data_IF_886085346276
#
_entry.id   IF_886085346276
#
_cell.length_a   1.000
_cell.length_b   1.000
_cell.length_c   1.000
_cell.angle_alpha   90.00
_cell.angle_beta   90.00
_cell.angle_gamma   90.00
#
_symmetry.space_group_name_H-M   'P 1'
#
loop_
_entity.id
_entity.type
_entity.pdbx_description
1 polymer ?
#
# COMPACT_ATOMS: atom_id res chain seq x y z
N UNK A 1 -16.93 27.19 -33.90
CA UNK A 1 -16.28 26.75 -33.26
C UNK A 1 -16.70 26.86 -31.78
N UNK A 2 -17.03 26.28 -31.30
CA UNK A 2 -17.36 25.91 -30.08
C UNK A 2 -16.52 25.68 -28.74
N UNK A 3 -16.31 26.61 -27.77
CA UNK A 3 -15.42 26.74 -27.15
C UNK A 3 -16.12 25.83 -25.92
N UNK A 4 -15.15 24.60 -25.23
CA UNK A 4 -16.28 24.16 -24.38
C UNK A 4 -14.97 24.91 -22.92
N UNK A 5 -15.49 25.72 -22.11
CA UNK A 5 -15.10 25.67 -21.09
C UNK A 5 -14.47 24.89 -20.27
N UNK A 6 -13.45 25.14 -19.29
CA UNK A 6 -12.53 24.13 -19.07
C UNK A 6 -13.90 23.83 -17.56
N UNK A 7 -13.68 22.34 -17.39
CA UNK A 7 -14.69 21.85 -16.16
C UNK A 7 -13.77 22.71 -15.38
N UNK A 8 -14.60 23.54 -13.95
CA UNK A 8 -14.40 23.43 -13.15
C UNK A 8 -14.08 22.30 -12.38
N UNK A 9 -13.43 21.89 -11.95
CA UNK A 9 -12.69 20.67 -10.53
C UNK A 9 -13.86 21.26 -9.82
N UNK A 10 -15.02 19.98 -9.58
CA UNK A 10 -15.78 20.19 -8.17
C UNK A 10 -15.19 20.10 -7.11
N UNK A 11 -15.10 20.89 -6.33
CA UNK A 11 -14.38 20.57 -4.88
C UNK A 11 -15.34 20.09 -4.07
N UNK A 12 -15.37 18.65 -3.95
CA UNK A 12 -16.47 18.39 -3.15
C UNK A 12 -16.46 18.66 -1.08
N UNK A 13 -17.27 19.04 -0.65
CA UNK A 13 -17.12 19.62 0.38
C UNK A 13 -16.34 18.80 0.99
N UNK A 14 -16.02 19.06 2.64
CA UNK A 14 -15.11 18.44 3.43
C UNK A 14 -16.55 17.70 3.99
N UNK A 15 -17.05 16.31 4.65
CA UNK A 15 -17.91 16.22 5.35
C UNK A 15 -17.55 15.98 6.59
N UNK A 16 -18.89 16.46 7.59
CA UNK A 16 -18.67 15.57 8.86
C UNK A 16 -17.67 13.63 9.15
N UNK A 17 -17.85 13.41 8.27
CA UNK A 17 -16.78 12.20 8.40
C UNK A 17 -15.99 12.36 8.04
N UNK A 18 -15.35 12.69 7.06
CA UNK A 18 -14.02 13.30 6.45
C UNK A 18 -13.73 14.00 7.89
N UNK A 19 -14.12 14.51 8.75
CA UNK A 19 -13.87 15.70 9.68
C UNK A 19 -13.26 14.65 10.70
N UNK A 20 -14.08 13.49 11.15
CA UNK A 20 -14.25 12.41 11.99
C UNK A 20 -12.63 11.59 11.95
N UNK A 21 -12.41 10.81 10.58
CA UNK A 21 -11.62 10.55 10.03
C UNK A 21 -10.13 10.87 9.83
N UNK A 22 -10.40 12.10 10.08
CA UNK A 22 -8.72 13.18 9.55
C UNK A 22 -8.47 13.41 11.36
N UNK A 23 -9.43 13.50 12.35
CA UNK A 23 -9.53 13.31 13.64
C UNK A 23 -8.91 11.96 14.27
N UNK A 24 -9.74 11.21 13.47
CA UNK A 24 -9.15 10.00 13.86
C UNK A 24 -7.61 9.37 13.22
N UNK A 25 -6.96 10.15 12.57
CA UNK A 25 -5.81 10.02 11.63
C UNK A 25 -5.72 8.68 11.20
N UNK A 26 -7.32 8.33 10.81
CA UNK A 26 -6.97 7.21 9.59
C UNK A 26 -7.26 7.45 8.01
N UNK A 27 -6.39 6.98 7.73
CA UNK A 27 -6.45 6.92 5.88
C UNK A 27 -7.13 5.74 5.08
N UNK A 28 -7.44 5.68 4.33
CA UNK A 28 -8.04 4.34 3.98
C UNK A 28 -7.15 4.36 2.88
N UNK A 29 -6.56 3.03 1.91
CA UNK A 29 -6.09 2.72 1.03
C UNK A 29 -6.98 1.57 0.56
N UNK A 30 -8.53 2.23 -0.24
CA UNK A 30 -9.55 1.39 -0.53
C UNK A 30 -9.89 0.95 -1.98
N UNK A 31 -9.65 -0.04 -3.15
CA UNK A 31 -9.89 -0.16 -4.20
C UNK A 31 -8.80 -0.41 -4.98
N UNK A 32 -9.24 -0.12 -5.97
CA UNK A 32 -7.51 -0.37 -6.99
C UNK A 32 -6.51 1.20 -6.87
N UNK A 33 -5.17 0.21 -6.91
CA UNK A 33 -4.46 1.17 -6.82
C UNK A 33 -4.43 2.24 -8.46
N UNK A 34 -4.52 3.38 -8.28
CA UNK A 34 -4.35 4.54 -9.33
C UNK A 34 -3.70 5.52 -9.12
N UNK A 35 -3.20 6.19 -10.11
CA UNK A 35 -2.65 7.78 -9.65
C UNK A 35 -3.62 8.73 -8.87
N UNK A 36 -5.09 8.15 -8.88
CA UNK A 36 -5.97 9.48 -8.06
C UNK A 36 -6.03 8.63 -6.21
N UNK A 37 -5.79 7.81 -6.63
CA UNK A 37 -6.15 7.09 -4.95
C UNK A 37 -4.72 7.23 -4.88
N UNK A 38 -3.58 7.30 -4.85
CA UNK A 38 -2.16 7.61 -5.26
C UNK A 38 -1.92 9.09 -4.40
N UNK A 39 -2.90 10.02 -5.17
CA UNK A 39 -3.05 11.78 -5.13
C UNK A 39 -3.49 12.17 -3.70
N UNK A 40 -4.83 10.88 -3.30
CA UNK A 40 -5.60 10.96 -2.36
C UNK A 40 -4.80 10.44 -0.93
N UNK A 41 -4.49 9.57 -1.05
CA UNK A 41 -4.11 9.24 0.37
C UNK A 41 -2.34 9.99 0.57
N UNK A 42 -1.74 10.25 -0.46
CA UNK A 42 -0.38 10.89 -0.40
C UNK A 42 -1.33 12.34 0.41
N UNK A 43 -2.01 13.06 -0.67
CA UNK A 43 -2.18 14.45 0.59
C UNK A 43 -3.03 14.32 1.92
N UNK A 44 -3.76 12.95 2.42
CA UNK A 44 -3.88 13.09 3.69
C UNK A 44 -3.27 13.17 4.35
N UNK A 45 -1.71 12.19 4.04
CA UNK A 45 -0.41 11.60 5.00
C UNK A 45 0.10 12.91 5.13
N UNK A 46 0.43 13.98 4.05
CA UNK A 46 1.39 14.97 4.55
C UNK A 46 0.12 16.10 5.21
N UNK A 47 -0.98 16.25 5.31
CA UNK A 47 -1.56 17.09 6.00
C UNK A 47 -2.24 16.11 7.18
N UNK A 48 -1.95 15.15 7.70
CA UNK A 48 -2.43 14.78 9.02
C UNK A 48 -0.36 14.89 9.72
N UNK A 49 0.80 14.62 8.76
CA UNK A 49 1.88 14.91 9.73
C UNK A 49 1.69 16.46 9.46
N UNK A 50 1.45 17.48 9.32
CA UNK A 50 1.56 18.99 9.14
C UNK A 50 0.49 19.02 10.20
N UNK A 51 -0.80 18.39 10.66
CA UNK A 51 -1.47 19.06 11.82
C UNK A 51 -0.88 18.14 13.30
N UNK A 52 -0.61 17.01 13.23
CA UNK A 52 0.37 16.84 14.50
C UNK A 52 1.44 15.33 13.36
N UNK A 53 3.15 16.13 13.89
CA UNK A 53 3.76 15.11 13.28
C UNK A 53 4.45 13.62 14.40
N UNK A 54 4.06 13.71 15.26
CA UNK A 54 4.56 12.84 15.95
C UNK A 54 2.89 12.19 16.57
N UNK A 55 1.75 12.17 16.37
CA UNK A 55 0.90 11.33 16.50
C UNK A 55 0.95 10.41 15.19
N UNK A 56 0.38 9.28 15.43
CA UNK A 56 0.51 7.73 14.88
C UNK A 56 0.01 8.30 13.40
N UNK A 57 -0.22 7.68 12.64
CA UNK A 57 -1.63 7.54 11.45
C UNK A 57 -1.54 6.04 10.91
N UNK A 58 -2.95 5.50 10.93
CA UNK A 58 -3.77 4.06 10.66
C UNK A 58 -3.50 4.62 9.17
N UNK A 59 -2.71 3.29 8.41
CA UNK A 59 -3.37 3.20 6.90
C UNK A 59 -4.15 1.62 7.32
N UNK A 60 -5.61 2.26 6.36
CA UNK A 60 -6.25 1.16 6.41
C UNK A 60 -6.44 0.72 4.86
N UNK A 61 -5.85 -0.70 4.82
CA UNK A 61 -5.80 -1.39 3.71
C UNK A 61 -6.54 -2.55 3.43
N UNK A 62 -7.83 -1.89 2.36
CA UNK A 62 -8.43 -2.82 1.79
C UNK A 62 -8.42 -2.85 0.13
N UNK A 63 -7.12 -3.14 -0.85
CA UNK A 63 -6.87 -3.05 -1.90
C UNK A 63 -6.33 -4.62 -2.77
N UNK A 64 -7.02 -4.64 -4.25
CA UNK A 64 -6.36 -5.87 -4.60
C UNK A 64 -5.12 -5.32 -5.62
N UNK A 65 -4.76 -4.04 -4.91
CA UNK A 65 -3.47 -3.64 -5.78
C UNK A 65 -3.75 -2.93 -6.97
N UNK A 66 -2.64 -2.84 -7.96
CA UNK A 66 -2.89 -2.01 -9.15
C UNK A 66 -1.57 -1.46 -9.80
N UNK A 67 -1.61 -0.44 -10.12
CA UNK A 67 -0.59 0.41 -10.83
C UNK A 67 1.15 0.47 -9.83
N UNK A 68 2.20 -0.20 -10.35
CA UNK A 68 3.15 -0.05 -8.88
C UNK A 68 3.63 1.05 -9.09
N UNK A 69 3.55 2.12 -9.56
CA UNK A 69 3.86 3.15 -9.71
C UNK A 69 3.48 4.40 -8.55
N UNK A 70 2.25 4.08 -8.61
CA UNK A 70 1.28 4.75 -7.73
C UNK A 70 1.37 4.12 -6.01
N UNK A 71 1.44 2.65 -6.12
CA UNK A 71 1.32 1.95 -5.38
C UNK A 71 2.75 2.07 -4.34
N UNK A 72 4.06 2.72 -5.17
CA UNK A 72 5.33 3.28 -4.27
C UNK A 72 4.90 4.79 -4.20
N UNK A 73 4.31 5.28 -4.80
CA UNK A 73 4.39 6.58 -4.44
C UNK A 73 3.54 6.84 -2.70
N UNK A 74 2.42 5.97 -2.74
CA UNK A 74 2.05 5.85 -1.12
C UNK A 74 2.81 5.05 -0.34
N UNK A 75 3.71 4.21 -0.71
CA UNK A 75 4.50 3.32 0.29
C UNK A 75 5.58 4.08 0.74
N UNK A 76 6.50 4.93 -0.42
CA UNK A 76 7.44 5.86 0.14
C UNK A 76 6.73 7.38 0.75
N UNK A 77 5.90 7.89 0.76
CA UNK A 77 5.27 8.73 1.21
C UNK A 77 5.03 8.45 2.87
N UNK A 78 4.50 7.16 3.56
CA UNK A 78 4.02 6.85 4.34
C UNK A 78 5.26 6.89 5.08
N UNK A 79 6.51 6.16 4.56
CA UNK A 79 7.48 5.71 5.33
C UNK A 79 8.39 7.51 5.07
N UNK A 80 8.27 7.89 4.60
CA UNK A 80 8.80 9.42 4.26
C UNK A 80 8.41 10.25 5.75
N UNK A 81 7.43 10.45 5.91
CA UNK A 81 7.18 11.19 6.85
C UNK A 81 7.40 10.85 8.29
N UNK A 82 7.35 12.29 9.20
CA UNK A 82 7.55 12.05 10.54
C UNK A 82 6.55 10.89 11.42
N UNK A 83 5.38 11.03 11.07
CA UNK A 83 4.64 10.25 11.77
C UNK A 83 4.74 8.87 11.95
N UNK A 84 4.67 7.93 13.07
CA UNK A 84 4.94 6.60 12.72
C UNK A 84 3.27 5.95 11.77
N UNK A 85 3.55 5.15 11.24
CA UNK A 85 2.72 4.55 10.43
C UNK A 85 2.08 2.99 11.10
N UNK A 86 0.87 2.81 11.22
CA UNK A 86 0.28 1.58 11.92
C UNK A 86 -0.32 0.86 10.54
N UNK A 87 -0.27 -0.03 9.98
CA UNK A 87 -0.89 -1.11 8.87
C UNK A 87 -1.75 -1.37 9.63
N UNK A 88 -3.39 -1.14 8.98
CA UNK A 88 -4.30 -2.93 9.40
C UNK A 88 -4.80 -2.93 7.90
N UNK A 89 -4.64 -4.42 7.81
CA UNK A 89 -5.18 -4.85 6.62
C UNK A 89 -6.54 -5.46 6.69
N UNK A 90 -7.59 -5.27 6.55
CA UNK A 90 -8.92 -5.09 6.56
C UNK A 90 -9.77 -5.90 5.00
N UNK A 91 -9.98 -6.94 4.67
CA UNK A 91 -10.17 -7.31 3.45
C UNK A 91 -9.25 -8.00 2.81
N UNK A 92 -8.79 -7.29 1.82
CA UNK A 92 -7.69 -7.70 1.05
C UNK A 92 -6.53 -6.10 0.82
N UNK A 93 -5.12 -7.25 1.03
CA UNK A 93 -3.71 -6.80 0.62
C UNK A 93 -3.40 -7.54 -0.47
N UNK A 94 -3.84 -7.10 -1.73
CA UNK A 94 -2.99 -7.86 -2.82
C UNK A 94 -2.07 -6.92 -3.89
N UNK A 95 -1.16 -8.09 -4.47
CA UNK A 95 -0.21 -7.04 -5.18
C UNK A 95 0.33 -5.32 -4.57
N UNK A 96 0.39 -4.37 -5.27
CA UNK A 96 1.04 -2.70 -4.46
C UNK A 96 0.08 -2.94 -3.02
N UNK A 97 -1.07 -3.47 -2.72
CA UNK A 97 -1.61 -3.24 -1.96
C UNK A 97 -1.04 -4.35 -0.33
N UNK A 98 -0.61 -4.85 -0.81
CA UNK A 98 0.85 -5.60 -0.04
C UNK A 98 1.77 -5.00 0.00
N UNK A 99 2.28 -4.35 -0.46
CA UNK A 99 3.48 -3.43 -0.26
C UNK A 99 3.25 -2.00 0.26
N UNK A 100 2.19 -1.82 -0.18
CA UNK A 100 1.96 -0.62 0.61
C UNK A 100 1.26 -1.41 1.98
N UNK A 101 1.19 -2.67 2.54
CA UNK A 101 0.73 -3.05 3.76
C UNK A 101 2.00 -2.84 4.33
N UNK A 102 3.45 -3.09 3.73
CA UNK A 102 4.93 -2.73 4.22
C UNK A 102 5.46 -1.56 4.80
N UNK A 103 4.52 -0.41 4.37
CA UNK A 103 5.10 0.92 4.90
C UNK A 103 5.07 0.99 6.23
N UNK A 104 4.47 0.37 6.86
CA UNK A 104 4.48 0.45 8.38
C UNK A 104 5.41 -0.81 9.27
N UNK A 105 6.56 -0.22 9.96
CA UNK A 105 6.88 -0.89 10.22
C UNK A 105 6.92 -2.47 10.97
N UNK A 106 7.68 -3.50 10.99
CA UNK A 106 7.07 -4.99 10.83
C UNK A 106 5.63 -5.24 12.39
N UNK A 107 6.38 -4.79 13.50
CA UNK A 107 5.52 -4.83 15.06
C UNK A 107 3.86 -4.04 14.70
N UNK A 108 3.85 -3.57 13.42
CA UNK A 108 3.20 -1.92 13.25
C UNK A 108 1.83 -2.72 11.99
N UNK A 109 2.35 -3.40 11.46
CA UNK A 109 1.27 -4.29 10.93
C UNK A 109 0.58 -5.44 11.34
N UNK A 110 -0.66 -5.15 11.18
CA UNK A 110 -1.67 -6.22 11.60
C UNK A 110 -2.84 -5.84 10.54
N UNK A 111 -3.65 -7.53 11.06
CA UNK A 111 -4.57 -8.09 10.17
C UNK A 111 -5.64 -8.18 10.78
N UNK A 112 -6.85 -8.04 10.36
CA UNK A 112 -8.18 -8.24 10.51
C UNK A 112 -8.37 -10.21 10.38
N UNK A 113 -9.45 -10.81 11.43
CA UNK A 113 -9.11 -12.20 11.16
C UNK A 113 -9.87 -12.92 9.75
N UNK A 114 -10.38 -12.23 8.65
CA UNK A 114 -10.72 -12.08 7.94
C UNK A 114 -10.19 -11.68 6.71
N UNK A 115 -9.18 -11.20 6.92
CA UNK A 115 -7.98 -10.33 5.62
C UNK A 115 -7.32 -11.25 4.82
N UNK A 116 -7.28 -11.15 3.59
CA UNK A 116 -5.64 -11.97 3.06
C UNK A 116 -5.13 -11.01 2.30
N UNK A 117 -3.83 -11.94 2.21
CA UNK A 117 -2.94 -11.45 1.43
C UNK A 117 -2.65 -11.79 0.11
N UNK A 118 -2.34 -11.19 -1.00
CA UNK A 118 -1.88 -11.75 -2.20
C UNK A 118 -0.22 -11.26 -2.36
N UNK A 119 0.51 -11.99 -2.92
CA UNK A 119 1.60 -12.02 -3.31
C UNK A 119 2.29 -12.17 -4.49
N UNK A 120 2.53 -11.90 -5.69
CA UNK A 120 3.34 -11.72 -6.85
C UNK A 120 4.16 -11.29 -7.39
N UNK A 121 4.94 -11.47 -8.59
CA UNK A 121 5.74 -10.67 -9.45
C UNK A 121 4.85 -9.55 -10.03
N UNK A 122 5.68 -8.12 -10.44
CA UNK A 122 4.65 -7.45 -11.35
C UNK A 122 4.42 -8.05 -12.61
N UNK A 123 3.59 -7.02 -12.90
CA UNK A 123 2.76 -7.52 -14.31
C UNK A 123 2.83 -6.45 -15.01
N UNK A 124 3.13 -7.01 -16.36
CA UNK A 124 2.48 -5.49 -17.76
C UNK A 124 1.06 -5.49 -17.71
N UNK A 125 0.41 -4.09 -17.08
CA UNK A 125 -0.79 -3.55 -16.96
C UNK A 125 -1.76 -3.94 -18.38
N UNK A 126 -0.42 -3.60 -19.58
CA UNK A 126 -1.25 -4.10 -21.16
C UNK A 126 -0.06 -4.59 -21.87
N UNK A 127 -0.56 -4.31 -23.43
CA UNK A 127 0.29 -4.92 -24.52
C UNK A 127 1.34 -3.85 -24.35
N UNK A 128 2.24 -3.97 -24.73
CA UNK A 128 3.85 -3.57 -25.11
C UNK A 128 3.63 -3.57 -26.42
N UNK A 129 4.37 -2.35 -27.08
CA UNK A 129 4.64 -2.07 -28.42
C UNK A 129 5.48 -1.12 -29.21
N UNK A 130 6.36 -1.68 -30.07
CA UNK A 130 7.52 -0.70 -30.31
C UNK A 130 8.27 -1.93 -31.12
N UNK A 131 9.24 -0.92 -31.80
CA UNK A 131 10.75 -1.82 -32.51
C UNK A 131 11.52 -2.72 -31.17
N UNK A 132 12.16 -3.39 -32.11
CA UNK A 132 12.83 -4.50 -31.21
C UNK A 132 13.63 -4.07 -29.83
N UNK A 133 14.37 -2.81 -29.86
CA UNK A 133 15.15 -1.92 -29.17
C UNK A 133 14.04 -1.60 -27.90
N UNK A 134 13.07 -1.20 -28.50
CA UNK A 134 11.76 -1.07 -27.20
C UNK A 134 11.45 -2.19 -26.34
N UNK A 135 11.22 -3.21 -26.74
CA UNK A 135 10.84 -3.87 -26.09
C UNK A 135 12.01 -4.69 -25.71
N UNK A 136 13.23 -4.70 -25.93
CA UNK A 136 14.56 -4.91 -25.14
C UNK A 136 14.33 -4.02 -23.96
N UNK A 137 14.07 -2.77 -23.87
CA UNK A 137 14.07 -1.95 -22.98
C UNK A 137 12.90 -2.48 -21.80
N UNK A 138 11.82 -2.56 -22.17
CA UNK A 138 10.97 -2.73 -21.56
C UNK A 138 10.89 -4.22 -20.41
N UNK A 139 11.52 -5.10 -21.31
CA UNK A 139 12.01 -6.39 -20.56
C UNK A 139 12.78 -6.32 -19.71
N UNK A 140 13.46 -5.02 -20.17
CA UNK A 140 14.92 -4.87 -19.08
C UNK A 140 14.68 -4.40 -17.75
N UNK A 141 13.52 -3.34 -17.81
CA UNK A 141 12.74 -2.77 -16.83
C UNK A 141 11.79 -3.49 -15.95
N UNK A 142 10.96 -3.99 -16.64
CA UNK A 142 10.15 -5.11 -15.71
C UNK A 142 10.87 -5.92 -14.76
N UNK A 143 11.89 -6.67 -15.30
CA UNK A 143 12.64 -8.21 -14.90
C UNK A 143 13.86 -7.14 -13.47
N UNK A 144 14.35 -5.93 -13.60
CA UNK A 144 14.44 -4.96 -12.36
C UNK A 144 13.72 -4.53 -11.57
N UNK A 145 12.38 -4.67 -12.16
CA UNK A 145 11.43 -3.86 -11.02
C UNK A 145 10.75 -5.21 -10.17
N UNK A 146 10.80 -6.39 -11.21
CA UNK A 146 10.88 -7.67 -10.49
C UNK A 146 11.93 -8.05 -9.07
N UNK A 147 12.85 -7.15 -9.48
CA UNK A 147 13.92 -7.56 -8.62
C UNK A 147 13.99 -7.28 -7.53
N UNK A 148 13.84 -5.64 -7.66
CA UNK A 148 13.54 -4.63 -6.47
C UNK A 148 12.14 -4.90 -5.66
N UNK A 149 11.22 -5.49 -6.25
CA UNK A 149 10.01 -5.91 -5.48
C UNK A 149 10.27 -7.32 -4.34
N UNK A 150 11.11 -8.23 -4.90
CA UNK A 150 11.77 -9.33 -3.88
C UNK A 150 12.75 -8.51 -2.83
N UNK A 151 13.50 -7.70 -3.24
CA UNK A 151 14.67 -7.23 -2.48
C UNK A 151 13.35 -6.13 -0.94
N UNK A 152 12.47 -5.53 -1.29
CA UNK A 152 11.58 -4.88 -0.51
C UNK A 152 10.83 -5.99 0.03
N UNK A 153 10.29 -6.87 -0.27
CA UNK A 153 9.47 -7.85 0.61
C UNK A 153 10.84 -8.50 1.88
N UNK A 154 11.66 -8.88 1.01
CA UNK A 154 12.87 -9.62 2.19
C UNK A 154 13.39 -8.65 3.29
N UNK A 155 13.54 -6.79 2.84
CA UNK A 155 14.10 -6.29 3.78
C UNK A 155 12.49 -5.90 5.13
N UNK A 156 11.61 -5.66 4.14
CA UNK A 156 10.68 -5.41 5.06
C UNK A 156 10.09 -6.98 6.11
N UNK A 157 10.24 -7.63 5.85
CA UNK A 157 10.04 -9.68 6.47
C UNK A 157 11.26 -9.47 7.52
N UNK A 158 12.48 -9.57 7.34
CA UNK A 158 13.57 -10.22 8.03
C UNK A 158 14.17 -11.39 6.88
N UNK A 159 13.14 -12.30 6.07
CA UNK A 159 13.40 -12.99 5.14
C UNK A 159 14.43 -12.81 4.41
N UNK A 160 15.54 -13.78 3.90
CA UNK A 160 16.09 -14.18 2.85
C UNK A 160 15.21 -13.56 1.13
N UNK A 161 16.28 -12.94 0.05
CA UNK A 161 15.84 -12.89 -0.99
C UNK A 161 15.10 -13.49 -1.56
N UNK A 162 15.86 -14.61 -1.60
CA UNK A 162 15.97 -16.39 -2.35
C UNK A 162 14.14 -16.68 -2.06
N UNK A 163 13.83 -16.58 -0.58
CA UNK A 163 12.39 -16.83 -0.54
C UNK A 163 11.38 -16.12 -1.27
N UNK A 164 11.44 -14.79 -1.22
CA UNK A 164 10.58 -14.31 -2.23
C UNK A 164 10.39 -14.43 -4.20
N UNK A 165 12.12 -14.63 -4.01
CA UNK A 165 11.96 -15.42 -5.68
C UNK A 165 10.79 -16.54 -5.59
N UNK A 166 11.18 -17.23 -5.30
CA UNK A 166 10.21 -18.42 -5.05
C UNK A 166 8.75 -18.19 -4.52
N UNK A 167 8.40 -17.50 -3.60
CA UNK A 167 6.80 -17.34 -3.29
C UNK A 167 6.11 -16.71 -4.58
N UNK A 168 7.34 -15.46 -4.94
CA UNK A 168 6.14 -14.48 -6.00
C UNK A 168 6.46 -14.99 -7.38
N UNK A 169 7.31 -15.79 -7.86
CA UNK A 169 6.94 -16.52 -8.70
C UNK A 169 5.72 -16.94 -9.27
N UNK A 170 4.73 -17.32 -8.35
CA UNK A 170 3.31 -17.40 -9.13
C UNK A 170 2.66 -16.33 -7.90
N UNK A 171 1.23 -16.21 -8.03
CA UNK A 171 -0.16 -15.85 -7.38
C UNK A 171 0.01 -16.55 -5.76
N UNK A 172 0.57 -16.07 -4.85
CA UNK A 172 0.62 -16.55 -3.32
C UNK A 172 -0.35 -15.84 -2.61
N UNK A 173 -1.53 -16.65 -2.28
CA UNK A 173 -2.56 -16.50 -1.37
C UNK A 173 -2.20 -16.92 -0.35
N UNK A 174 -2.28 -15.78 0.99
CA UNK A 174 -1.99 -15.77 2.09
C UNK A 174 -2.69 -15.59 3.70
N UNK A 175 -2.97 -16.26 4.24
CA UNK A 175 -3.98 -16.31 5.27
C UNK A 175 -3.13 -15.38 6.08
N UNK A 176 -3.90 -14.58 7.19
CA UNK A 176 -3.35 -14.05 8.12
C UNK A 176 -2.29 -14.70 9.09
N UNK A 177 -2.82 -15.87 9.43
CA UNK A 177 -1.66 -16.67 10.40
C UNK A 177 -0.44 -17.36 9.34
N UNK A 178 -0.38 -17.00 8.32
CA UNK A 178 0.63 -17.52 7.60
C UNK A 178 1.30 -16.26 7.23
N UNK A 179 0.94 -15.05 7.15
CA UNK A 179 1.03 -14.01 6.85
C UNK A 179 1.94 -13.17 7.92
N UNK A 180 2.06 -13.99 9.25
CA UNK A 180 2.53 -13.97 10.27
C UNK A 180 4.16 -14.44 10.42
N UNK A 181 3.98 -15.86 9.81
CA UNK A 181 4.81 -16.65 9.93
C UNK A 181 5.87 -16.22 8.85
N UNK A 182 5.10 -15.57 7.72
CA UNK A 182 6.28 -14.86 6.65
C UNK A 182 6.72 -13.63 7.04
N UNK A 183 6.17 -12.95 8.50
CA UNK A 183 6.73 -11.54 8.94
C UNK A 183 6.28 -10.53 7.90
N UNK A 184 5.10 -10.47 7.11
CA UNK A 184 4.40 -9.78 6.44
C UNK A 184 3.13 -8.84 7.16
N UNK A 185 2.98 -9.39 8.27
CA UNK A 185 1.97 -8.53 9.17
C UNK A 185 2.91 -9.56 11.10
N UNK A 186 2.52 -8.25 12.01
CA UNK A 186 2.98 -8.57 13.46
C UNK A 186 2.28 -9.49 14.13
N UNK A 187 0.77 -9.39 14.28
CA UNK A 187 -0.40 -9.74 14.45
C UNK A 187 -1.63 -10.04 13.66
N UNK A 188 -2.72 -10.69 14.35
CA UNK A 188 -3.71 -10.65 13.71
C UNK A 188 -4.48 -9.99 15.24
N UNK A 189 -5.73 -9.22 14.49
CA UNK A 189 -6.22 -8.57 15.67
C UNK A 189 -8.28 -8.47 15.43
N UNK A 190 -8.55 -8.71 16.28
CA UNK A 190 -10.07 -9.18 16.55
C UNK A 190 -11.28 -8.17 17.16
N UNK A 191 -10.18 -7.01 18.09
CA UNK A 191 -10.97 -5.54 18.53
C UNK A 191 -10.38 -4.42 18.54
N UNK A 192 -11.20 -3.21 18.80
CA UNK A 192 -10.49 -2.06 19.68
C UNK A 192 -9.46 -2.19 19.66
N UNK A 193 -9.62 -2.93 21.00
CA UNK A 193 -8.68 -2.97 22.21
C UNK A 193 -7.52 -3.36 21.83
N UNK A 194 -7.46 -4.20 21.07
CA UNK A 194 -5.90 -4.86 20.07
C UNK A 194 -4.92 -3.92 19.46
N UNK A 195 -5.90 -2.64 18.77
CA UNK A 195 -5.42 -1.98 18.23
C UNK A 195 -4.77 -0.97 18.92
N UNK A 196 -5.95 -0.65 19.99
CA UNK A 196 -5.16 0.48 20.80
C UNK A 196 -4.13 0.31 21.07
N UNK A 197 -3.52 -1.10 21.41
CA UNK A 197 -2.14 -1.42 22.69
C UNK A 197 -1.05 -1.09 21.55
N UNK A 198 -1.64 -1.09 19.85
CA UNK A 198 -0.03 -1.04 19.03
C UNK A 198 -0.23 0.76 18.88
N UNK A 199 -1.19 0.97 19.08
CA UNK A 199 -1.03 3.07 19.19
C UNK A 199 -0.03 3.44 19.87
N UNK A 200 -0.78 2.51 21.27
CA UNK A 200 0.36 3.05 22.24
C UNK A 200 1.54 2.79 23.23
N UNK A 201 2.04 1.87 21.96
CA UNK A 201 3.14 1.37 22.25
C UNK A 201 4.45 2.28 21.91
#
# INVERSE_FOLDING_TARGET
>A
MSEKKPDTAVTQPFTPIDQHLFEARTVFVSGEVNSELSMKVNRQLLALERANPTAPIILWVDSPGGEVYSGFGIYDTAQFIQPRIITVVAGLAASMGSVIALAAEKQDRVALPNAKLLIHQPLVGGAIRGSASELEIHAKDIIELKSKMHRLYAERTGLPVERFVDLMERDRWIAPKEAVELGLISKVISSRKDLEAIINR
#
